data_IF_245603822657
#
_entry.id   IF_245603822657
#
_cell.length_a   1.000
_cell.length_b   1.000
_cell.length_c   1.000
_cell.angle_alpha   90.00
_cell.angle_beta   90.00
_cell.angle_gamma   90.00
#
_symmetry.space_group_name_H-M   'P 1'
#
loop_
_entity.id
_entity.type
_entity.pdbx_description
1 polymer ?
#
# COMPACT_ATOMS: atom_id res chain seq x y z
N UNK A 1 -6.41 -10.50 -12.01
CA UNK A 1 -7.16 -9.04 -12.02
C UNK A 1 -7.16 -7.91 -11.45
N UNK A 2 -6.18 -7.24 -11.91
CA UNK A 2 -6.30 -5.61 -11.03
C UNK A 2 -7.56 -5.88 -11.11
N UNK A 3 -7.89 -4.83 -9.32
CA UNK A 3 -9.09 -3.71 -9.08
C UNK A 3 -9.18 -3.11 -10.19
N UNK A 4 -10.29 -2.45 -10.31
CA UNK A 4 -10.69 -1.13 -11.31
C UNK A 4 -10.11 0.18 -10.34
N UNK A 5 -9.89 1.03 -10.88
CA UNK A 5 -9.19 2.37 -10.28
C UNK A 5 -10.09 3.28 -9.81
N UNK A 6 -9.16 3.74 -8.45
CA UNK A 6 -10.53 4.85 -7.62
C UNK A 6 -11.30 6.08 -8.93
N UNK A 7 -12.40 5.67 -9.18
CA UNK A 7 -12.99 6.71 -9.82
C UNK A 7 -13.45 8.00 -9.11
N UNK A 8 -12.87 8.30 -8.08
CA UNK A 8 -13.13 9.51 -7.08
C UNK A 8 -12.75 11.05 -7.91
N UNK A 9 -12.85 12.29 -8.25
CA UNK A 9 -12.96 13.15 -8.50
C UNK A 9 -11.46 14.28 -7.94
N UNK A 10 -10.86 14.05 -7.19
CA UNK A 10 -10.38 14.61 -6.68
C UNK A 10 -8.65 13.56 -7.14
N UNK A 11 -8.92 12.55 -7.71
CA UNK A 11 -7.39 11.87 -8.21
C UNK A 11 -7.49 12.27 -9.91
N UNK A 12 -8.97 12.78 -10.75
CA UNK A 12 -8.95 13.27 -12.34
C UNK A 12 -7.88 14.20 -12.56
N UNK A 13 -6.93 14.85 -11.70
CA UNK A 13 -6.46 15.95 -12.20
C UNK A 13 -4.73 15.23 -12.72
N UNK A 14 -4.38 14.08 -11.53
CA UNK A 14 -3.30 13.46 -11.62
C UNK A 14 -2.80 12.41 -13.27
N UNK A 15 -1.74 12.85 -14.00
CA UNK A 15 -1.23 12.44 -15.26
C UNK A 15 -1.12 10.42 -15.12
N UNK A 16 -1.75 9.74 -13.44
CA UNK A 16 -1.68 8.27 -14.01
C UNK A 16 -2.69 8.09 -12.25
N UNK A 17 -4.07 8.31 -12.68
CA UNK A 17 -5.02 8.31 -11.21
C UNK A 17 -5.07 7.17 -11.24
N UNK A 18 -4.85 5.92 -11.80
CA UNK A 18 -5.11 4.75 -10.93
C UNK A 18 -4.22 4.06 -10.41
N UNK A 19 -2.35 5.34 -9.94
CA UNK A 19 -1.68 4.79 -9.15
C UNK A 19 -1.98 5.43 -7.73
N UNK A 20 -3.22 5.98 -7.42
CA UNK A 20 -3.83 6.91 -6.08
C UNK A 20 -5.06 5.92 -5.73
N UNK A 21 -5.38 5.70 -4.47
CA UNK A 21 -7.00 5.30 -3.80
C UNK A 21 -7.12 6.30 -2.78
N UNK A 22 -8.19 6.72 -2.94
CA UNK A 22 -8.82 7.20 -1.40
C UNK A 22 -9.05 6.99 -0.01
N UNK A 23 -8.80 6.96 1.03
CA UNK A 23 -9.56 6.22 2.36
C UNK A 23 -10.67 5.56 2.18
N UNK A 24 -11.80 6.25 1.60
CA UNK A 24 -12.94 5.63 0.96
C UNK A 24 -13.20 4.44 0.28
N UNK A 25 -12.53 4.46 -0.40
CA UNK A 25 -12.41 3.64 -1.46
C UNK A 25 -12.13 2.55 -0.69
N UNK A 26 -10.60 2.88 -0.23
CA UNK A 26 -9.97 1.24 0.06
C UNK A 26 -11.01 0.32 1.35
N UNK A 27 -11.55 1.48 2.57
CA UNK A 27 -12.89 0.98 3.10
C UNK A 27 -13.61 0.19 2.45
N UNK A 28 -14.33 0.63 1.41
CA UNK A 28 -15.42 -0.10 0.80
C UNK A 28 -14.57 -1.55 -0.02
N UNK A 29 -13.41 -1.63 -0.07
CA UNK A 29 -12.81 -2.56 -0.36
C UNK A 29 -11.63 -3.45 -0.08
N UNK A 30 -12.11 -3.20 1.39
CA UNK A 30 -11.44 -4.18 2.30
C UNK A 30 -12.07 -6.22 1.67
N UNK A 31 -11.03 -6.90 2.42
CA UNK A 31 -11.20 -8.05 1.57
C UNK A 31 -11.61 -8.53 0.66
N UNK A 32 -11.80 -7.98 -0.30
CA UNK A 32 -11.63 -8.00 -1.57
C UNK A 32 -10.72 -9.04 -2.21
N UNK A 33 -11.22 -10.37 -2.77
CA UNK A 33 -9.74 -11.20 -3.48
C UNK A 33 -9.34 -10.52 -4.83
N UNK A 34 -7.94 -10.46 -4.43
CA UNK A 34 -7.22 -9.74 -5.35
C UNK A 34 -6.86 -8.24 -5.19
N UNK A 35 -7.08 -7.69 -4.04
CA UNK A 35 -6.68 -6.74 -2.70
C UNK A 35 -5.25 -6.74 -2.16
N UNK A 36 -4.53 -6.59 -2.03
CA UNK A 36 -3.22 -6.65 -1.14
C UNK A 36 -3.01 -5.44 -0.09
N UNK A 37 -2.83 -5.12 1.13
CA UNK A 37 -2.69 -3.93 1.52
C UNK A 37 -1.30 -4.05 2.72
N UNK A 38 -0.48 -2.95 2.26
CA UNK A 38 0.70 -3.24 2.83
C UNK A 38 1.33 -1.76 3.48
N UNK A 39 1.96 -2.45 4.86
CA UNK A 39 2.56 -1.01 5.92
C UNK A 39 3.86 -0.95 5.46
N UNK A 40 4.59 0.14 5.30
CA UNK A 40 5.79 0.19 5.24
C UNK A 40 6.06 1.40 5.61
N UNK A 41 6.32 1.23 7.09
CA UNK A 41 7.69 2.65 7.61
C UNK A 41 8.70 2.84 8.06
N UNK A 42 9.04 3.82 8.69
CA UNK A 42 10.25 4.12 8.87
C UNK A 42 10.41 3.67 10.30
N UNK A 43 9.28 3.77 11.13
CA UNK A 43 9.59 3.08 12.45
C UNK A 43 9.03 1.61 12.44
N UNK A 44 9.96 0.53 12.48
CA UNK A 44 9.20 -0.85 12.40
C UNK A 44 8.63 -0.99 13.29
N UNK A 45 8.63 -0.83 14.34
CA UNK A 45 7.17 -1.09 15.66
C UNK A 45 6.20 -0.47 15.66
N UNK A 46 5.70 0.43 14.54
CA UNK A 46 4.41 0.98 14.09
C UNK A 46 3.50 0.21 14.37
N UNK A 47 3.52 -0.57 12.91
CA UNK A 47 2.42 -1.76 12.52
C UNK A 47 2.35 -2.56 14.04
N UNK A 48 2.87 -2.81 14.47
CA UNK A 48 2.10 -3.98 15.71
C UNK A 48 1.86 -3.09 16.68
N UNK A 49 1.61 -1.60 16.60
CA UNK A 49 0.96 -0.85 17.70
C UNK A 49 -0.72 -1.08 17.08
N UNK A 50 -0.76 -1.31 15.43
CA UNK A 50 -2.19 -1.48 15.20
C UNK A 50 -1.97 -0.85 13.87
N UNK A 51 -2.82 -1.38 13.05
CA UNK A 51 -2.84 -1.82 11.74
C UNK A 51 -4.16 -1.20 10.62
N UNK A 52 -4.11 -1.42 9.34
CA UNK A 52 -5.57 -1.37 8.21
C UNK A 52 -5.70 -2.92 8.99
N UNK A 53 -7.20 -3.37 9.05
CA UNK A 53 -7.80 -5.14 8.79
C UNK A 53 -6.92 -5.74 7.83
N UNK A 54 -6.53 -6.60 8.02
CA UNK A 54 -5.99 -7.55 6.30
C UNK A 54 -4.75 -7.07 5.91
N UNK A 55 -4.04 -5.54 6.37
CA UNK A 55 -2.76 -5.02 5.56
C UNK A 55 -1.69 -6.38 6.28
N UNK A 56 -0.44 -6.44 5.62
CA UNK A 56 0.60 -7.02 5.81
C UNK A 56 1.86 -6.14 6.28
N UNK A 57 2.61 -6.21 6.94
CA UNK A 57 4.53 -5.47 7.29
C UNK A 57 5.02 -5.46 6.10
N UNK A 58 5.71 -4.71 5.62
CA UNK A 58 7.28 -5.00 5.01
C UNK A 58 7.81 -3.63 5.50
N UNK A 59 9.17 -4.44 5.69
CA UNK A 59 9.90 -3.48 6.43
C UNK A 59 11.55 -3.65 5.69
N UNK A 60 11.44 -2.15 4.70
CA UNK A 60 12.45 -1.79 3.97
C UNK A 60 13.66 -2.23 4.51
N UNK A 61 14.02 -2.08 5.21
CA UNK A 61 15.57 -2.96 5.70
C UNK A 61 15.76 -3.77 5.69
N UNK A 62 14.92 -4.64 6.07
CA UNK A 62 15.34 -6.44 6.41
C UNK A 62 14.44 -6.84 4.98
N UNK A 63 13.55 -6.50 4.60
CA UNK A 63 12.43 -7.19 3.05
C UNK A 63 13.11 -6.52 2.16
N UNK A 64 13.59 -5.51 2.13
CA UNK A 64 13.44 -4.96 0.41
C UNK A 64 15.00 -4.65 -0.01
N UNK A 65 15.89 -4.23 1.58
CA UNK A 65 17.33 -3.44 1.07
C UNK A 65 17.91 -4.57 0.16
N UNK A 66 18.82 -4.66 -0.71
CA UNK A 66 19.79 -5.25 -1.53
C UNK A 66 21.41 -5.46 -0.20
N UNK A 67 21.67 -6.83 0.06
CA UNK A 67 22.66 -6.96 1.25
C UNK A 67 23.84 -6.32 0.66
N UNK A 68 24.58 -6.44 -0.33
CA UNK A 68 25.28 -5.98 -0.85
C UNK A 68 25.44 -4.24 -1.43
N UNK A 69 24.35 -3.72 -2.46
CA UNK A 69 24.21 -3.18 -3.21
C UNK A 69 23.10 -1.59 -2.30
N UNK A 70 23.74 -0.45 -2.72
CA UNK A 70 22.47 0.94 -1.79
C UNK A 70 21.57 1.07 -3.13
N UNK A 71 20.47 -0.34 -2.97
CA UNK A 71 19.04 -0.70 -3.76
C UNK A 71 18.62 -1.71 -3.14
N UNK A 72 17.25 -1.54 -3.66
CA UNK A 72 16.27 -2.36 -3.21
C UNK A 72 16.08 -3.68 -4.19
N UNK A 73 15.89 -4.93 -3.44
CA UNK A 73 15.59 -6.19 -4.48
C UNK A 73 14.13 -6.35 -5.55
#
# INVERSE_FOLDING_TARGET
MPLPADPSPALQSYAHPERLVTSDWLSGNLGRPGLAIVESDEDVLLYDTGHIPGAVKIDWHTDLNDAHVRDYI
#
